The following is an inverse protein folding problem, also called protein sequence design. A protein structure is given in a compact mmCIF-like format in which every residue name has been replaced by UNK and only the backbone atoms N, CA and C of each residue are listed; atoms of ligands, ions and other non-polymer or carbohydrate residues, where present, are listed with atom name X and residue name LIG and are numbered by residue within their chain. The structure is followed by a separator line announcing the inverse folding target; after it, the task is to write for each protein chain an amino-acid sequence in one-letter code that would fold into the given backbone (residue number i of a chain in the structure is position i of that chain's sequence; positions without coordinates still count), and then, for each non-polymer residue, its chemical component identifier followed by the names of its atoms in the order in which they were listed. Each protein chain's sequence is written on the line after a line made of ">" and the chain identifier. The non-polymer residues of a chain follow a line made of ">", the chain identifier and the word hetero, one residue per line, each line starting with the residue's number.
data_IF_551991172992
#
_entry.id   IF_551991172992
#
_cell.length_a   1.000
_cell.length_b   1.000
_cell.length_c   1.000
_cell.angle_alpha   90.00
_cell.angle_beta   90.00
_cell.angle_gamma   90.00
#
_symmetry.space_group_name_H-M   'P 1'
#
loop_
_entity.id
_entity.type
_entity.pdbx_description
1 polymer ?
#
# COMPACT_ATOMS: atom_id res chain seq x y z
N UNK A 1 -3.02 16.22 -3.82
CA UNK A 1 -2.65 15.95 -2.65
C UNK A 1 -3.73 15.42 -2.07
N UNK A 2 -3.48 14.66 -1.20
CA UNK A 2 -5.31 13.52 -0.15
C UNK A 2 -4.95 14.53 1.04
N UNK A 3 -6.69 15.04 1.41
CA UNK A 3 -7.04 15.70 2.60
C UNK A 3 -6.98 14.85 3.13
N UNK A 4 -6.00 13.92 4.26
CA UNK A 4 -6.18 13.31 5.07
C UNK A 4 -7.55 13.09 6.14
N UNK A 5 -7.25 14.37 6.79
CA UNK A 5 -8.68 15.00 7.66
C UNK A 5 -9.77 14.88 7.12
N UNK A 6 -9.86 15.29 6.07
CA UNK A 6 -11.20 15.41 5.52
C UNK A 6 -11.38 13.80 5.10
N UNK A 7 -10.65 12.65 4.82
CA UNK A 7 -10.87 11.54 4.68
C UNK A 7 -11.83 10.95 5.38
N UNK A 8 -10.62 11.11 6.81
CA UNK A 8 -11.02 10.71 8.05
C UNK A 8 -12.36 10.99 9.00
N UNK A 9 -12.90 12.25 8.69
CA UNK A 9 -13.49 13.08 8.80
C UNK A 9 -15.23 12.17 8.91
N UNK A 10 -16.06 11.84 9.99
CA UNK A 10 -17.48 11.19 9.97
C UNK A 10 -18.18 11.42 8.45
N UNK A 11 -18.68 10.26 7.95
CA UNK A 11 -19.16 10.87 6.61
C UNK A 11 -20.52 11.38 7.30
N UNK A 12 -21.10 12.42 6.05
CA UNK A 12 -22.63 12.96 6.07
C UNK A 12 -23.50 12.40 6.08
N UNK A 13 -23.63 11.39 5.37
CA UNK A 13 -24.66 10.36 5.15
C UNK A 13 -24.28 9.14 6.09
N UNK A 14 -25.67 8.47 6.91
CA UNK A 14 -25.43 7.53 7.74
C UNK A 14 -24.01 7.16 8.62
N UNK A 15 -23.47 8.46 9.23
CA UNK A 15 -22.69 8.71 10.09
C UNK A 15 -22.42 7.61 11.14
N UNK A 16 -21.13 7.05 11.58
CA UNK A 16 -20.12 7.63 11.28
C UNK A 16 -18.97 7.08 9.98
N UNK A 17 -19.80 6.14 9.60
CA UNK A 17 -18.85 5.18 8.59
C UNK A 17 -19.48 5.03 6.91
N UNK A 18 -20.85 5.46 7.00
CA UNK A 18 -21.69 6.17 5.71
C UNK A 18 -22.35 4.34 5.13
N UNK A 19 -22.89 4.41 4.03
CA UNK A 19 -23.19 3.40 3.64
C UNK A 19 -22.54 2.38 3.09
N UNK A 20 -22.60 1.26 3.25
CA UNK A 20 -21.61 0.30 2.16
C UNK A 20 -22.14 0.89 0.46
N UNK A 21 -21.10 0.99 -0.33
CA UNK A 21 -21.08 1.41 -1.56
C UNK A 21 -20.58 -0.28 -2.53
N UNK A 22 -20.63 -1.07 -2.01
CA UNK A 22 -19.98 -2.35 -3.11
C UNK A 22 -20.95 -2.50 -4.86
N UNK A 23 -22.08 -2.12 -4.32
CA UNK A 23 -23.30 -1.65 -5.29
C UNK A 23 -23.28 -0.50 -6.23
N UNK A 24 -22.36 0.58 -5.76
CA UNK A 24 -22.61 1.65 -6.54
C UNK A 24 -21.63 1.87 -7.70
N UNK A 25 -21.88 2.86 -8.66
CA UNK A 25 -21.27 3.11 -9.70
C UNK A 25 -20.08 3.49 -9.97
N UNK A 26 -19.50 4.07 -8.27
CA UNK A 26 -18.58 4.70 -7.87
C UNK A 26 -17.51 3.98 -7.94
N UNK A 27 -17.88 2.54 -6.81
CA UNK A 27 -16.89 1.80 -5.97
C UNK A 27 -16.98 0.71 -7.60
N UNK A 28 -17.53 0.58 -8.46
CA UNK A 28 -17.06 -0.40 -9.88
C UNK A 28 -15.73 0.54 -10.44
N UNK A 29 -16.17 1.81 -10.78
CA UNK A 29 -15.23 2.35 -11.48
C UNK A 29 -14.06 2.54 -10.74
N UNK A 30 -13.86 2.30 -9.39
CA UNK A 30 -12.40 2.41 -8.95
C UNK A 30 -11.97 1.34 -8.78
N UNK A 31 -12.81 0.08 -8.86
CA UNK A 31 -12.24 -1.32 -9.39
C UNK A 31 -11.37 -1.28 -10.54
N UNK A 32 -12.44 -0.96 -11.51
CA UNK A 32 -11.33 -1.22 -12.72
C UNK A 32 -10.38 -0.06 -13.43
N UNK A 33 -10.57 0.77 -12.64
CA UNK A 33 -9.43 1.63 -12.60
C UNK A 33 -8.14 1.42 -12.26
N UNK A 34 -8.42 0.59 -11.12
CA UNK A 34 -7.49 -0.12 -10.07
C UNK A 34 -6.68 -1.80 -11.16
N UNK A 35 -7.89 -2.30 -11.61
CA UNK A 35 -7.24 -3.34 -12.75
C UNK A 35 -5.97 -3.57 -13.23
N UNK A 36 -5.96 -2.45 -14.22
CA UNK A 36 -5.26 -2.32 -15.39
C UNK A 36 -5.45 -3.36 -16.16
N UNK A 37 -4.32 -3.66 -17.69
CA UNK A 37 -4.79 -4.70 -18.49
C UNK A 37 -3.33 -5.48 -18.30
N UNK A 38 -3.69 -6.56 -19.04
CA UNK A 38 -2.42 -7.94 -18.71
C UNK A 38 -1.47 -8.02 -19.93
N UNK A 39 -1.09 -8.48 -19.94
CA UNK A 39 -0.22 -8.66 -21.73
C UNK A 39 -1.57 -9.50 -22.72
N UNK A 40 -1.03 -8.74 -23.59
CA UNK A 40 -2.39 -9.57 -24.40
C UNK A 40 -1.52 -10.04 -25.72
N UNK A 41 -1.66 -11.66 -25.57
CA UNK A 41 -0.84 -11.90 -27.40
C UNK A 41 -2.15 -12.39 -28.15
N UNK A 42 -2.12 -11.82 -29.54
CA UNK A 42 -3.08 -12.40 -30.66
C UNK A 42 -2.17 -12.23 -31.53
N UNK A 43 -2.06 -14.06 -32.15
CA UNK A 43 -0.96 -14.55 -33.35
C UNK A 43 0.14 -13.85 -32.65
N UNK A 44 0.99 -13.21 -33.59
CA UNK A 44 2.40 -13.11 -33.30
C UNK A 44 2.47 -11.46 -32.85
N UNK A 45 1.49 -10.66 -32.26
CA UNK A 45 1.50 -9.82 -31.66
C UNK A 45 1.42 -9.80 -30.31
N UNK A 46 1.94 -9.00 -29.57
CA UNK A 46 2.12 -8.55 -27.92
C UNK A 46 1.86 -7.95 -27.52
N UNK A 47 0.50 -7.07 -26.87
CA UNK A 47 0.56 -6.01 -25.91
C UNK A 47 1.15 -5.93 -24.69
N UNK A 48 1.83 -4.82 -24.67
CA UNK A 48 2.51 -5.09 -22.85
C UNK A 48 1.16 -4.85 -21.88
N UNK A 49 1.50 -5.12 -20.65
CA UNK A 49 0.74 -5.25 -20.43
C UNK A 49 0.37 -3.48 -19.61
N UNK A 50 -0.46 -3.17 -19.58
CA UNK A 50 -0.73 -1.44 -19.01
C UNK A 50 -0.93 -1.68 -17.26
N UNK A 51 -0.60 -0.06 -16.61
CA UNK A 51 -0.56 -0.10 -15.32
C UNK A 51 -1.86 0.36 -15.20
N UNK A 52 -2.32 0.52 -14.17
CA UNK A 52 -3.47 1.03 -13.44
C UNK A 52 -3.19 2.41 -13.96
N UNK A 53 -4.31 2.85 -14.32
CA UNK A 53 -4.52 4.45 -13.93
C UNK A 53 -4.27 5.33 -12.77
N UNK A 54 -3.27 5.23 -11.78
CA UNK A 54 -3.35 5.38 -10.47
C UNK A 54 -4.14 7.09 -10.00
N UNK A 55 -3.72 7.78 -10.70
CA UNK A 55 -4.43 8.96 -10.57
C UNK A 55 -6.00 9.18 -10.52
N UNK A 56 -6.35 8.40 -11.30
CA UNK A 56 -8.22 8.13 -11.21
C UNK A 56 -8.40 7.56 -10.42
N UNK A 57 -7.54 6.58 -9.69
CA UNK A 57 -7.68 5.51 -8.65
C UNK A 57 -7.84 6.18 -7.06
N UNK A 58 -6.87 7.31 -7.40
CA UNK A 58 -6.66 8.50 -6.13
C UNK A 58 -7.79 9.00 -5.78
N UNK A 59 -8.48 9.86 -7.39
CA UNK A 59 -9.22 10.50 -7.16
C UNK A 59 -11.04 10.01 -6.77
N UNK A 60 -11.23 8.82 -7.53
CA UNK A 60 -11.95 7.96 -7.29
C UNK A 60 -12.14 7.70 -5.49
N UNK A 61 -11.37 7.02 -5.11
CA UNK A 61 -10.74 6.28 -3.90
C UNK A 61 -11.02 7.55 -2.58
N UNK A 62 -10.69 8.70 -2.98
CA UNK A 62 -11.18 9.69 -1.97
C UNK A 62 -12.20 10.09 -2.58
N UNK A 63 -12.66 10.60 -2.95
CA UNK A 63 -14.41 11.11 -3.25
C UNK A 63 -15.41 9.61 -3.05
N UNK A 64 -14.90 8.46 -2.99
CA UNK A 64 -15.72 7.49 -2.40
C UNK A 64 -15.62 7.55 -0.85
N UNK A 65 -14.19 7.55 -0.38
CA UNK A 65 -13.96 7.41 1.30
C UNK A 65 -15.02 8.88 1.47
N UNK A 66 -15.18 9.52 1.27
CA UNK A 66 -15.98 11.12 1.78
C UNK A 66 -17.58 10.67 2.23
N UNK A 67 -17.91 9.18 1.49
CA UNK A 67 -19.18 8.65 1.46
C UNK A 67 -19.25 8.25 2.39
N UNK A 68 -18.08 7.27 2.24
CA UNK A 68 -18.17 5.48 2.63
C UNK A 68 -16.91 5.31 3.23
N UNK A 69 -16.82 5.17 5.04
CA UNK A 69 -15.42 4.43 5.25
C UNK A 69 -15.52 2.75 5.06
N UNK A 70 -14.44 2.43 3.95
CA UNK A 70 -14.23 1.07 3.18
C UNK A 70 -12.82 0.87 3.39
N UNK A 71 -12.82 -0.30 3.67
CA UNK A 71 -11.19 -1.11 3.95
C UNK A 71 -10.80 -0.92 2.67
N UNK A 72 -11.35 -1.77 1.54
CA UNK A 72 -10.95 -2.13 0.26
C UNK A 72 -10.99 -0.84 -0.76
N UNK A 73 -11.53 -0.06 -0.40
CA UNK A 73 -10.92 1.77 -0.80
C UNK A 73 -9.68 2.23 -0.48
N UNK A 74 -9.75 2.28 1.03
CA UNK A 74 -8.52 2.66 1.59
C UNK A 74 -7.16 1.78 1.20
N UNK A 75 -7.21 0.52 1.00
CA UNK A 75 -6.42 -0.51 0.25
C UNK A 75 -5.70 0.39 -1.48
N UNK A 76 -7.19 0.32 -1.83
CA UNK A 76 -6.66 0.85 -3.32
C UNK A 76 -6.44 1.97 -3.47
N UNK A 77 -6.53 3.12 -2.56
CA UNK A 77 -6.03 4.29 -2.30
C UNK A 77 -4.58 4.49 -2.01
N UNK A 78 -3.99 3.18 -0.91
CA UNK A 78 -2.26 3.00 -0.41
C UNK A 78 -1.80 2.30 -1.80
N UNK A 79 -2.25 1.86 -2.41
CA UNK A 79 -1.82 1.09 -3.61
C UNK A 79 -1.59 2.29 -4.50
N UNK A 80 -2.10 3.27 -4.44
CA UNK A 80 -2.17 4.20 -5.92
C UNK A 80 -1.20 5.40 -5.20
N UNK A 81 -1.42 5.77 -4.04
CA UNK A 81 -0.37 6.48 -3.48
C UNK A 81 1.01 6.55 -3.76
N UNK A 82 1.32 4.91 -3.32
CA UNK A 82 2.56 4.15 -3.54
C UNK A 82 3.19 4.30 -4.32
N UNK A 83 2.50 3.94 -5.54
CA UNK A 83 2.90 3.96 -7.25
C UNK A 83 2.90 5.46 -7.96
N UNK A 84 1.91 6.61 -7.08
CA UNK A 84 2.84 7.91 -7.40
C UNK A 84 3.54 8.99 -6.80
N UNK A 85 3.42 8.19 -5.42
CA UNK A 85 4.42 9.38 -4.32
C UNK A 85 5.59 8.18 -3.54
N UNK A 86 5.62 7.01 -3.82
CA UNK A 86 6.51 5.92 -3.62
C UNK A 86 6.25 5.88 -2.02
N UNK A 87 7.48 5.94 -1.64
CA UNK A 87 7.67 5.27 -0.27
C UNK A 87 6.64 6.37 0.79
N UNK A 88 6.77 7.90 0.81
CA UNK A 88 5.86 8.86 1.00
C UNK A 88 4.55 8.47 0.98
N UNK A 89 4.22 7.97 -0.34
CA UNK A 89 2.73 7.45 -0.26
C UNK A 89 2.02 6.26 0.70
N UNK A 90 3.09 5.44 0.56
CA UNK A 90 2.83 4.37 1.46
C UNK A 90 2.43 4.48 2.45
N UNK A 91 3.49 5.30 3.02
CA UNK A 91 3.30 5.88 5.14
C UNK A 91 1.54 6.23 4.95
N UNK A 92 1.73 7.29 4.06
CA UNK A 92 0.39 7.76 4.41
C UNK A 92 -1.27 7.18 4.03
N UNK A 93 -1.06 6.08 3.09
CA UNK A 93 -2.19 5.12 2.74
C UNK A 93 -2.25 4.09 4.31
N UNK A 94 -0.72 3.40 4.78
CA UNK A 94 -1.05 2.50 5.62
C UNK A 94 -1.61 3.96 7.41
N UNK A 95 -0.72 5.05 7.28
CA UNK A 95 -1.63 5.32 8.31
C UNK A 95 -3.15 5.96 8.07
N UNK A 96 -3.70 6.18 7.09
CA UNK A 96 -5.01 6.62 7.06
C UNK A 96 -5.45 5.09 7.42
N UNK A 97 -5.39 3.79 6.67
CA UNK A 97 -5.61 2.52 7.24
C UNK A 97 -5.54 2.24 8.93
N UNK A 98 -4.60 2.65 9.17
CA UNK A 98 -4.46 2.25 10.93
C UNK A 98 -5.65 3.14 11.67
N UNK A 99 -5.50 4.38 11.15
CA UNK A 99 -6.73 5.48 11.87
C UNK A 99 -8.12 5.28 11.18
N UNK A 100 -8.37 5.10 10.13
CA UNK A 100 -9.23 4.20 9.99
C UNK A 100 -10.01 3.37 10.60
N UNK A 101 -9.12 2.10 11.38
CA UNK A 101 -9.36 0.42 11.87
C UNK A 101 -9.57 0.97 13.38
N UNK A 102 -8.41 2.15 13.58
CA UNK A 102 -8.40 2.34 15.45
C UNK A 102 -10.23 3.37 15.57
N UNK A 103 -10.42 4.14 14.84
CA UNK A 103 -11.47 4.83 15.33
C UNK A 103 -12.85 4.43 14.53
N UNK A 104 -13.51 3.64 13.54
CA UNK A 104 -14.35 2.97 13.03
C UNK A 104 -14.32 1.36 13.20
N UNK A 105 -13.22 0.62 13.53
CA UNK A 105 -13.44 -0.74 13.67
C UNK A 105 -15.11 -1.23 13.80
N UNK A 106 -16.08 -0.89 14.44
CA UNK A 106 -17.31 -1.78 14.68
C UNK A 106 -18.19 -1.20 13.16
N UNK A 107 -17.92 0.17 12.61
CA UNK A 107 -18.66 0.75 11.61
C UNK A 107 -18.32 0.12 10.27
N UNK A 108 -16.57 0.73 10.14
CA UNK A 108 -16.09 0.40 8.87
C UNK A 108 -16.17 -0.89 7.86
N UNK A 109 -16.82 -0.45 6.10
CA UNK A 109 -17.01 -1.85 5.56
C UNK A 109 -15.35 -2.55 5.28
N UNK A 110 -15.62 -3.85 5.49
CA UNK A 110 -16.75 -4.57 5.31
C UNK A 110 -17.21 -4.64 6.68
N UNK A 111 -17.95 -4.36 7.21
CA UNK A 111 -18.76 -4.43 8.44
C UNK A 111 -18.89 -5.83 8.94
N UNK A 112 -18.25 -6.26 9.95
CA UNK A 112 -18.78 -7.57 11.12
C UNK A 112 -19.88 -7.55 11.16
N UNK A 113 -20.29 -8.74 11.33
CA UNK A 113 -21.89 -9.43 11.13
C UNK A 113 -22.25 -10.01 12.56
N UNK A 114 -23.18 -10.20 13.72
CA UNK A 114 -23.35 -10.32 14.68
C UNK A 114 -23.52 -11.27 14.81
N UNK A 115 -24.52 -11.71 13.58
CA UNK A 115 -25.63 -12.93 13.33
C UNK A 115 -24.25 -14.21 12.49
N UNK A 116 -23.21 -13.80 12.42
CA UNK A 116 -22.47 -14.25 11.83
C UNK A 116 -21.14 -14.55 12.93
N UNK A 117 -20.95 -14.73 14.25
CA UNK A 117 -19.81 -14.48 15.02
C UNK A 117 -19.04 -13.56 14.90
N UNK A 118 -19.04 -12.44 14.14
CA UNK A 118 -18.63 -11.37 13.57
C UNK A 118 -17.23 -11.86 13.39
N UNK A 119 -17.71 -12.46 12.17
CA UNK A 119 -16.10 -13.45 11.32
C UNK A 119 -15.49 -12.36 10.61
N UNK A 120 -14.02 -12.20 10.75
CA UNK A 120 -13.23 -11.42 10.06
C UNK A 120 -12.62 -11.60 8.60
N UNK A 121 -13.26 -12.50 8.42
CA UNK A 121 -12.70 -12.95 6.60
C UNK A 121 -12.75 -11.91 5.84
N UNK A 122 -14.14 -11.40 5.68
CA UNK A 122 -13.99 -9.91 4.65
C UNK A 122 -13.02 -8.83 4.71
N UNK A 123 -12.91 -9.17 6.05
CA UNK A 123 -11.74 -7.91 6.53
C UNK A 123 -10.86 -7.77 6.26
N UNK A 124 -10.40 -9.41 6.67
CA UNK A 124 -8.87 -9.91 5.75
C UNK A 124 -8.68 -9.87 4.69
N UNK A 125 -9.86 -9.93 3.78
CA UNK A 125 -9.66 -10.30 2.48
C UNK A 125 -9.55 -8.71 1.57
N UNK A 126 -10.40 -7.91 2.64
CA UNK A 126 -10.12 -6.10 2.28
C UNK A 126 -8.76 -6.23 2.48
N UNK A 127 -8.03 -6.75 3.77
CA UNK A 127 -6.51 -6.07 3.40
C UNK A 127 -5.57 -6.96 2.71
N UNK A 128 -5.84 -8.58 2.40
CA UNK A 128 -5.14 -9.18 1.58
C UNK A 128 -4.00 -8.60 0.51
N UNK A 129 -4.70 -7.42 -0.46
CA UNK A 129 -3.94 -6.89 -1.04
C UNK A 129 -2.44 -5.92 -0.94
N UNK A 130 -2.39 -5.89 0.37
CA UNK A 130 -1.62 -5.26 1.63
C UNK A 130 0.06 -6.11 1.31
N UNK A 131 0.16 -7.61 1.15
CA UNK A 131 0.86 -8.62 1.39
C UNK A 131 1.05 -9.13 0.34
N UNK A 132 0.43 -9.02 -0.74
CA UNK A 132 0.45 -9.51 -1.87
C UNK A 132 1.67 -8.97 -2.91
N UNK A 133 2.52 -10.39 -3.62
CA UNK A 133 3.84 -10.03 -3.92
C UNK A 133 3.40 -9.92 -5.48
N UNK A 134 2.60 -9.69 -5.79
CA UNK A 134 1.77 -8.74 -7.35
C UNK A 134 1.23 -7.82 -7.42
N UNK A 135 0.73 -7.29 -6.18
CA UNK A 135 0.07 -5.82 -5.63
C UNK A 135 0.98 -4.94 -4.55
N UNK A 136 0.81 -4.79 -3.60
CA UNK A 136 1.38 -3.85 -2.87
C UNK A 136 2.70 -3.87 -2.39
N UNK A 137 3.47 -5.14 -2.10
CA UNK A 137 4.98 -5.87 -2.07
C UNK A 137 5.89 -5.11 -3.56
N UNK A 138 5.15 -5.65 -4.60
CA UNK A 138 5.49 -5.06 -6.01
C UNK A 138 5.71 -3.45 -6.24
N UNK A 139 4.63 -3.20 -5.90
CA UNK A 139 4.41 -1.51 -5.76
C UNK A 139 5.54 -0.70 -4.53
N UNK A 140 5.39 -1.13 -3.19
CA UNK A 140 6.73 -0.77 -2.46
C UNK A 140 7.99 -1.47 -3.16
N UNK A 141 8.17 -2.29 -4.00
CA UNK A 141 10.05 -2.73 -4.36
C UNK A 141 9.93 -1.98 -5.08
N UNK A 142 9.07 -1.89 -6.27
CA UNK A 142 9.43 -0.55 -7.56
C UNK A 142 9.28 0.58 -7.20
N UNK A 143 8.88 1.10 -6.08
CA UNK A 143 9.08 2.38 -5.57
C UNK A 143 10.93 2.74 -5.56
N UNK A 144 10.68 4.37 -5.46
CA UNK A 144 12.54 4.65 -5.46
C UNK A 144 12.76 5.17 -4.16
N UNK A 145 13.56 5.00 -3.58
CA UNK A 145 14.39 5.47 -2.46
C UNK A 145 15.15 6.24 -2.54
N UNK A 146 16.02 6.05 -3.93
CA UNK A 146 16.89 7.45 -4.31
C UNK A 146 16.38 7.95 -5.57
N UNK A 147 15.91 8.81 -6.18
CA UNK A 147 15.40 9.15 -7.28
C UNK A 147 15.68 10.50 -7.49
N UNK A 148 16.88 11.05 -7.79
CA UNK A 148 17.89 12.53 -7.72
C UNK A 148 19.13 12.37 -9.25
N UNK A 149 19.03 13.53 -9.41
CA UNK A 149 20.12 13.99 -10.33
C UNK A 149 21.62 13.74 -10.07
N UNK A 150 21.96 14.27 -8.48
CA UNK A 150 23.55 14.24 -7.70
C UNK A 150 23.47 12.47 -7.54
N UNK A 151 22.63 11.46 -7.24
CA UNK A 151 22.88 10.23 -6.58
C UNK A 151 22.50 8.97 -7.49
N UNK A 152 21.76 9.70 -8.55
CA UNK A 152 21.00 8.84 -9.14
C UNK A 152 19.51 8.13 -8.87
N UNK A 153 19.38 7.04 -9.50
CA UNK A 153 18.52 6.02 -9.05
C UNK A 153 18.97 5.08 -8.43
N UNK A 154 17.62 4.74 -7.40
CA UNK A 154 17.84 3.50 -6.59
C UNK A 154 16.52 2.80 -6.23
N UNK A 155 15.76 2.29 -6.77
CA UNK A 155 14.72 0.92 -6.57
C UNK A 155 14.85 0.33 -4.53
N UNK A 156 13.84 0.32 -3.80
CA UNK A 156 13.67 -0.34 -2.95
C UNK A 156 14.43 -1.81 -3.08
N UNK A 157 13.87 -2.68 -4.16
CA UNK A 157 13.88 -4.01 -4.48
C UNK A 157 16.13 -4.00 -4.04
N UNK A 158 16.25 -3.34 -5.08
CA UNK A 158 17.88 -2.95 -5.13
C UNK A 158 18.56 -3.54 -4.01
N UNK A 159 18.03 -2.95 -2.66
CA UNK A 159 18.29 -3.16 -1.07
C UNK A 159 17.81 -4.33 -0.81
N UNK A 160 16.86 -4.97 -1.20
CA UNK A 160 16.91 -6.55 -0.50
C UNK A 160 17.85 -7.42 -1.29
N UNK A 161 18.20 -7.04 -2.63
CA UNK A 161 18.84 -8.18 -3.81
C UNK A 161 20.46 -7.75 -2.89
N UNK A 162 20.92 -6.58 -2.87
CA UNK A 162 22.16 -6.48 -1.96
C UNK A 162 22.36 -7.24 -0.77
N UNK A 163 21.35 -7.32 0.19
CA UNK A 163 21.28 -7.70 1.28
C UNK A 163 21.52 -9.29 1.54
N UNK A 164 20.82 -9.52 0.16
CA UNK A 164 20.42 -11.35 -0.33
C UNK A 164 19.05 -11.46 -0.28
N UNK A 165 18.38 -11.05 0.11
CA UNK A 165 17.03 -11.55 0.45
C UNK A 165 16.26 -11.42 -0.48
N UNK A 166 16.27 -10.49 -1.98
CA UNK A 166 15.72 -10.78 -2.82
C UNK A 166 16.44 -11.56 -3.78
N UNK A 167 16.07 -12.80 -4.73
CA UNK A 167 16.67 -13.18 -6.01
C UNK A 167 17.16 -11.98 -6.92
N UNK A 168 18.07 -11.59 -7.40
CA UNK A 168 17.88 -10.85 -8.86
C UNK A 168 17.55 -10.72 -9.92
N UNK A 169 16.99 -10.22 -11.05
CA UNK A 169 16.27 -10.88 -12.00
C UNK A 169 17.09 -11.11 -12.95
N UNK A 170 16.61 -12.47 -13.55
CA UNK A 170 17.87 -12.85 -14.98
C UNK A 170 18.03 -12.15 -15.79
N UNK A 171 17.53 -11.18 -16.42
CA UNK A 171 18.06 -10.06 -17.17
C UNK A 171 18.97 -8.70 -16.53
N UNK A 172 18.80 -8.25 -15.04
CA UNK A 172 19.76 -7.58 -14.54
C UNK A 172 20.56 -8.16 -14.92
N UNK A 173 21.82 -6.91 -14.71
CA UNK A 173 23.41 -6.86 -14.41
C UNK A 173 23.80 -7.42 -13.12
N UNK A 174 24.97 -7.01 -12.79
CA UNK A 174 26.05 -7.52 -11.78
C UNK A 174 25.26 -6.09 -10.74
N UNK A 175 24.11 -6.71 -9.98
CA UNK A 175 23.85 -5.80 -8.33
C UNK A 175 25.34 -4.48 -8.10
N UNK A 176 24.67 -3.33 -7.65
CA UNK A 176 26.06 -2.45 -7.02
C UNK A 176 26.19 -3.18 -5.62
N UNK A 177 27.62 -3.52 -5.38
CA UNK A 177 27.39 -3.70 -4.10
C UNK A 177 26.90 -3.12 -2.84
N UNK A 178 26.83 -3.94 -1.88
CA UNK A 178 26.22 -3.12 -0.36
C UNK A 178 26.63 -1.91 -0.16
N UNK A 179 28.27 -1.46 -0.01
CA UNK A 179 28.35 -0.55 0.30
C UNK A 179 28.65 0.69 -0.19
N UNK A 180 28.10 0.55 -1.33
CA UNK A 180 28.36 1.55 -2.70
C UNK A 180 26.89 2.08 -2.62
N UNK A 181 25.79 0.91 -2.05
CA UNK A 181 24.55 0.96 -1.62
C UNK A 181 24.25 2.00 -0.59
N UNK A 182 24.54 1.71 0.13
CA UNK A 182 24.70 2.51 1.61
C UNK A 182 24.79 3.88 1.04
N UNK A 183 26.64 4.17 1.17
CA UNK A 183 27.45 5.61 0.45
C UNK A 183 26.20 6.56 -0.62
N UNK A 184 25.47 5.47 -1.48
CA UNK A 184 24.29 6.70 -2.52
C UNK A 184 23.23 6.62 -1.74
N UNK A 185 22.76 5.65 -0.66
CA UNK A 185 21.32 6.31 0.40
C UNK A 185 21.76 7.28 1.41
N UNK A 186 22.89 7.16 2.14
CA UNK A 186 23.02 8.09 3.12
C UNK A 186 23.63 9.49 2.30
N UNK A 187 23.95 9.58 1.56
CA UNK A 187 24.33 10.69 0.46
C UNK A 187 22.79 10.97 0.77
N UNK A 188 21.81 10.75 0.16
CA UNK A 188 20.71 11.35 -0.63
C UNK A 188 19.84 11.80 0.64
N UNK A 189 19.58 10.72 1.77
CA UNK A 189 18.93 10.92 2.91
C UNK A 189 19.32 11.88 3.72
N UNK A 190 20.52 12.15 3.68
CA UNK A 190 21.46 13.54 4.07
C UNK A 190 20.37 14.77 3.62
N UNK A 191 20.22 15.08 2.31
CA UNK A 191 19.50 16.02 1.65
C UNK A 191 18.25 16.17 1.55
N UNK A 192 17.42 15.05 1.37
CA UNK A 192 16.08 14.87 1.62
C UNK A 192 15.65 14.02 3.19
N UNK A 193 15.26 14.34 4.07
CA UNK A 193 14.53 13.26 4.77
C UNK A 193 13.66 12.84 5.16
N UNK A 194 12.38 13.37 4.11
CA UNK A 194 11.13 12.83 3.60
C UNK A 194 11.45 11.83 3.52
N UNK A 195 11.81 10.82 3.04
CA UNK A 195 12.05 9.33 2.24
C UNK A 195 12.25 8.53 3.58
N UNK A 196 13.54 8.59 4.06
CA UNK A 196 13.55 7.83 5.72
C UNK A 196 12.66 8.37 6.72
N UNK A 197 11.77 9.54 6.77
CA UNK A 197 10.91 9.40 7.95
C UNK A 197 9.91 9.03 7.54
N UNK A 198 9.35 8.64 5.82
CA UNK A 198 8.42 7.94 5.36
C UNK A 198 8.55 6.85 5.93
N UNK A 199 9.73 6.29 5.54
CA UNK A 199 10.26 4.44 5.62
C UNK A 199 9.67 4.32 7.11
N UNK A 200 10.20 5.05 8.11
CA UNK A 200 9.93 4.77 9.78
C UNK A 200 8.15 4.44 9.89
N UNK A 201 7.88 5.54 9.13
CA UNK A 201 5.96 5.84 9.58
C UNK A 201 5.39 4.60 8.90
N UNK A 202 5.66 4.34 7.19
CA UNK A 202 5.38 3.03 6.98
C UNK A 202 5.49 1.79 7.98
N UNK A 203 6.74 2.07 8.29
CA UNK A 203 7.29 0.46 8.78
C UNK A 203 6.25 0.23 10.47
N UNK A 204 6.21 1.36 10.98
CA UNK A 204 5.20 1.58 12.47
C UNK A 204 3.70 1.76 11.66
N UNK A 205 3.20 1.94 10.86
CA UNK A 205 1.93 2.10 10.46
C UNK A 205 1.47 0.67 10.64
N UNK A 206 2.43 -0.28 9.82
CA UNK A 206 2.12 -1.66 9.20
C UNK A 206 2.30 -2.38 10.54
N UNK A 207 3.24 -2.22 11.44
CA UNK A 207 3.58 -3.07 12.97
C UNK A 207 2.23 -3.06 13.67
N UNK A 208 2.02 -1.28 13.71
CA UNK A 208 0.16 -1.14 14.36
C UNK A 208 -0.79 -1.59 14.29
N UNK A 209 -1.08 -1.90 12.78
CA UNK A 209 -2.00 -2.49 11.89
C UNK A 209 -2.13 -3.87 12.39
N UNK A 210 -1.10 -4.98 11.77
CA UNK A 210 -0.74 -6.57 12.43
C UNK A 210 -0.91 -6.12 14.04
N UNK A 211 -0.83 -5.73 15.16
CA UNK A 211 -0.94 -5.45 16.51
C UNK A 211 -2.29 -5.15 16.91
N UNK A 212 -2.97 -4.18 16.07
CA UNK A 212 -4.43 -3.83 16.12
C UNK A 212 -5.15 -5.44 15.98
N UNK A 213 -4.92 -5.64 14.58
CA UNK A 213 -5.77 -6.95 14.48
C UNK A 213 -5.42 -8.56 14.71
N UNK A 214 -4.42 -8.35 15.48
CA UNK A 214 -3.95 -9.59 16.60
C UNK A 214 -4.93 -9.36 17.94
N UNK A 215 -5.04 -8.09 18.20
CA UNK A 215 -5.68 -7.87 19.54
C UNK A 215 -7.44 -7.91 18.78
N UNK A 216 -7.96 -7.59 18.26
CA UNK A 216 -8.97 -7.17 17.98
C UNK A 216 -9.65 -9.00 17.31
N UNK A 217 -9.13 -9.72 16.80
CA UNK A 217 -9.56 -10.66 15.78
C UNK A 217 -8.80 -12.04 16.78
N UNK A 218 -7.98 -12.06 17.24
CA UNK A 218 -7.12 -12.95 17.73
C UNK A 218 -5.60 -13.42 16.72
N UNK A 219 -4.62 -13.44 17.41
CA UNK A 219 -3.46 -13.73 16.59
C UNK A 219 -3.32 -14.40 15.15
N UNK A 220 -3.84 -15.95 15.59
CA UNK A 220 -4.27 -16.94 14.49
C UNK A 220 -4.86 -16.60 13.33
N UNK A 221 -5.79 -15.52 13.56
CA UNK A 221 -6.92 -15.09 12.34
C UNK A 221 -6.39 -13.95 11.95
N UNK A 222 -5.69 -12.69 12.63
CA UNK A 222 -5.24 -11.66 12.30
C UNK A 222 -4.00 -11.79 10.27
N UNK A 223 -4.60 -11.17 9.96
CA UNK A 223 -3.44 -10.95 8.60
C UNK A 223 -2.55 -11.12 9.02
N UNK A 224 -1.36 -11.87 8.36
CA UNK A 224 0.31 -11.68 8.56
C UNK A 224 0.11 -10.44 8.10
N UNK A 225 0.97 -9.68 8.27
CA UNK A 225 2.07 -8.07 7.64
C UNK A 225 3.50 -8.43 7.57
N UNK A 226 3.70 -9.48 7.99
CA UNK A 226 5.23 -9.88 7.53
C UNK A 226 5.53 -9.58 6.18
N UNK A 227 5.27 -10.31 5.39
CA UNK A 227 5.34 -9.87 3.88
C UNK A 227 5.69 -8.41 3.51
N UNK A 228 4.98 -7.51 3.90
CA UNK A 228 4.90 -6.40 4.10
C UNK A 228 6.35 -5.35 5.03
N UNK A 229 6.22 -5.97 6.11
CA UNK A 229 7.15 -5.29 7.30
C UNK A 229 8.83 -5.78 6.89
N UNK A 230 8.77 -7.10 6.28
CA UNK A 230 10.06 -7.62 6.01
C UNK A 230 10.99 -6.82 5.25
N UNK A 231 10.07 -6.38 3.75
CA UNK A 231 11.09 -5.49 3.28
C UNK A 231 11.14 -3.95 3.50
N UNK A 232 10.26 -3.32 4.49
CA UNK A 232 10.27 -2.25 5.24
C UNK A 232 11.85 -1.89 6.37
N UNK A 233 11.79 -3.18 7.57
CA UNK A 233 13.11 -3.72 7.92
C UNK A 233 14.12 -3.72 7.20
N UNK A 234 13.92 -4.85 5.59
CA UNK A 234 15.53 -4.43 5.15
C UNK A 234 15.87 -2.84 4.28
N UNK A 235 14.65 -1.77 4.07
CA UNK A 235 14.96 -0.31 3.98
C UNK A 235 15.52 0.60 5.51
N UNK A 236 15.29 -0.04 6.26
CA UNK A 236 15.72 0.84 7.53
C UNK A 236 16.77 0.48 8.00
N UNK A 237 17.38 -0.89 7.22
CA UNK A 237 18.81 -1.54 7.68
C UNK A 237 20.31 -0.69 7.27
N UNK A 238 19.61 -0.07 5.98
CA UNK A 238 20.43 1.02 5.04
C UNK A 238 20.55 2.43 5.05
#
# INVERSE_FOLDING_TARGET
>A
MLDVGAVLSETRESPPCGPNLEHDLSFFQLEEAARGKPEQRSGDAVKPAEDPNWSKVIDLAQATLLRSKDLRVAVHLTRALTCTEGIPGLATGLGLIQALLERYWDGIHPVLEADHDNDPTERLNALAPLVDPDASIKDLRDSYLVNSREQGQLRARDVEIALGRLAPSRTAGPGKPLAQLHAQIAAAFSSDRSVPSALREAHDHASAIQTLMADRVGASRAIDLGPLVQPLDALLEV
#
